data_IF_402599894036
#
_entry.id   IF_402599894036
#
_cell.length_a   1.000
_cell.length_b   1.000
_cell.length_c   1.000
_cell.angle_alpha   90.00
_cell.angle_beta   90.00
_cell.angle_gamma   90.00
#
_symmetry.space_group_name_H-M   'P 1'
#
loop_
_entity.id
_entity.type
_entity.pdbx_description
1 polymer ?
#
# COMPACT_ATOMS: atom_id res chain seq x y z
N UNK A 1 29.49 -5.48 4.48
CA UNK A 1 28.37 -4.83 3.66
C UNK A 1 27.19 -5.32 4.19
N UNK A 2 26.82 -3.74 4.52
CA UNK A 2 25.57 -3.29 4.95
C UNK A 2 24.36 -3.98 4.29
N UNK A 3 23.51 -4.83 4.80
CA UNK A 3 22.88 -5.45 4.45
C UNK A 3 21.59 -3.58 4.81
N UNK A 4 21.25 -3.29 3.76
CA UNK A 4 20.14 -2.87 4.33
C UNK A 4 18.89 -2.86 4.85
N UNK A 5 18.99 -3.12 6.00
CA UNK A 5 17.73 -3.65 6.10
C UNK A 5 16.20 -3.13 5.61
N UNK A 6 15.85 -3.94 4.43
CA UNK A 6 14.20 -3.27 4.07
C UNK A 6 13.86 -3.27 5.48
N UNK A 7 13.50 -1.72 5.83
CA UNK A 7 12.49 -1.34 6.89
C UNK A 7 11.07 -1.80 5.90
N UNK A 8 10.00 -2.96 6.38
CA UNK A 8 9.19 -3.01 6.39
C UNK A 8 7.89 -1.95 6.62
N UNK A 9 6.98 -1.45 6.27
CA UNK A 9 6.36 -0.16 7.10
C UNK A 9 5.62 -1.65 8.28
N UNK A 10 5.75 -0.98 9.42
CA UNK A 10 5.79 -1.95 10.57
C UNK A 10 4.37 -2.07 10.92
N UNK A 11 3.09 -0.83 9.60
CA UNK A 11 1.66 -1.25 9.97
C UNK A 11 1.24 -1.06 8.44
N UNK A 12 0.99 -1.34 7.59
CA UNK A 12 0.37 -1.04 6.35
C UNK A 12 -1.49 -0.99 6.85
N UNK A 13 -2.48 0.23 5.89
CA UNK A 13 -3.36 0.32 6.91
C UNK A 13 -4.61 -0.84 6.69
N UNK A 14 -4.05 -1.81 5.05
CA UNK A 14 -4.65 -2.82 5.49
C UNK A 14 -4.07 -3.97 5.55
N UNK A 15 -2.82 -3.76 6.78
CA UNK A 15 -2.16 -5.02 7.77
C UNK A 15 -3.27 -5.25 8.79
N UNK A 16 -4.35 -5.60 8.72
CA UNK A 16 -5.79 -6.41 9.59
C UNK A 16 -4.73 -6.70 10.69
N UNK A 17 -4.73 -5.85 11.58
CA UNK A 17 -4.47 -6.56 13.07
C UNK A 17 -5.47 -7.64 13.76
N UNK A 18 -4.98 -8.40 14.69
CA UNK A 18 -5.88 -9.36 14.84
C UNK A 18 -7.17 -8.77 15.92
N UNK A 19 -7.29 -7.51 15.94
CA UNK A 19 -8.62 -6.56 16.19
C UNK A 19 -8.97 -5.99 15.40
N UNK A 20 -8.70 -5.31 13.95
CA UNK A 20 -9.17 -5.00 13.28
C UNK A 20 -10.38 -5.21 12.45
N UNK A 21 -11.05 -4.94 13.02
CA UNK A 21 -12.91 -4.60 11.85
C UNK A 21 -12.11 -4.54 10.32
N UNK A 22 -12.08 -5.59 9.68
CA UNK A 22 -11.97 -5.46 8.35
C UNK A 22 -13.04 -4.25 7.46
N UNK A 23 -12.51 -3.01 7.86
CA UNK A 23 -13.05 -2.09 7.30
C UNK A 23 -13.36 -1.96 5.95
N UNK A 24 -14.16 -1.88 5.73
CA UNK A 24 -13.88 -2.51 4.10
C UNK A 24 -13.86 -1.05 2.95
N UNK A 25 -12.93 -0.80 3.43
CA UNK A 25 -11.83 0.40 2.73
C UNK A 25 -11.44 -0.30 1.81
N UNK A 26 -12.10 0.35 0.72
CA UNK A 26 -11.85 -1.13 -0.88
C UNK A 26 -10.38 0.13 -1.23
N UNK A 27 -10.07 0.85 -0.83
CA UNK A 27 -8.86 1.72 -2.10
C UNK A 27 -8.67 2.71 -0.93
N UNK A 28 -7.17 2.66 -0.79
CA UNK A 28 -6.15 3.52 0.48
C UNK A 28 -5.18 4.23 -1.22
N UNK A 29 -5.11 5.45 -0.75
CA UNK A 29 -4.42 6.80 -1.82
C UNK A 29 -3.53 7.15 -1.27
N UNK A 30 -2.65 7.20 -1.80
CA UNK A 30 -1.24 7.85 -1.43
C UNK A 30 -1.08 8.93 -2.13
N UNK A 31 -0.49 10.01 -1.42
CA UNK A 31 -0.48 11.38 -2.33
C UNK A 31 0.61 12.28 -1.84
N UNK A 32 1.10 12.87 -2.72
CA UNK A 32 2.05 13.60 -2.90
C UNK A 32 2.27 15.11 -3.89
N UNK A 33 1.70 15.78 -3.19
CA UNK A 33 1.87 17.27 -4.25
C UNK A 33 0.57 16.28 -5.50
N UNK A 34 0.50 16.53 -6.69
CA UNK A 34 -0.16 16.35 -7.71
C UNK A 34 -0.02 14.61 -7.74
N UNK A 35 0.75 14.00 -7.05
CA UNK A 35 0.73 12.26 -7.42
C UNK A 35 0.39 11.92 -6.65
N UNK A 36 -0.93 11.29 -7.49
CA UNK A 36 -1.85 10.07 -6.19
C UNK A 36 -1.48 8.61 -6.68
N UNK A 37 -1.16 7.86 -5.95
CA UNK A 37 -0.99 6.04 -5.89
C UNK A 37 -1.84 5.46 -4.87
N UNK A 38 -2.97 5.35 -6.13
CA UNK A 38 -4.15 4.05 -5.05
C UNK A 38 -3.77 2.60 -5.22
N UNK A 39 -3.83 1.90 -4.07
CA UNK A 39 -4.13 0.54 -3.52
C UNK A 39 -5.20 0.21 -3.37
N UNK A 40 -5.92 -0.72 -3.77
CA UNK A 40 -7.13 -1.25 -3.95
C UNK A 40 -6.82 -2.96 -3.28
N UNK A 41 -7.56 -3.17 -2.79
CA UNK A 41 -7.57 -4.93 -2.10
C UNK A 41 -8.45 -5.44 -3.01
N UNK A 42 -8.15 -6.48 -3.72
CA UNK A 42 -8.56 -7.48 -4.25
C UNK A 42 -9.65 -8.37 -3.95
N UNK A 43 -10.99 -8.28 -4.10
CA UNK A 43 -11.88 -8.69 -3.28
C UNK A 43 -12.02 -10.58 -3.50
N UNK A 44 -11.38 -10.50 -4.56
CA UNK A 44 -11.43 -12.46 -4.86
C UNK A 44 -10.15 -12.80 -4.13
N UNK A 45 -8.81 -12.18 -3.90
CA UNK A 45 -7.64 -13.17 -3.75
C UNK A 45 -7.53 -11.84 -2.61
N UNK A 46 -7.44 -12.07 -1.99
CA UNK A 46 -6.87 -11.10 -0.47
C UNK A 46 -4.89 -11.03 -0.50
N UNK A 47 -4.81 -11.99 -1.62
CA UNK A 47 -3.44 -12.19 -1.21
C UNK A 47 -2.99 -10.99 -2.24
N UNK A 48 -3.58 -10.16 -3.29
CA UNK A 48 -3.32 -9.40 -4.46
C UNK A 48 -3.83 -7.94 -3.84
N UNK A 49 -2.70 -6.90 -4.30
CA UNK A 49 -3.46 -5.79 -4.56
C UNK A 49 -3.35 -5.26 -5.70
N UNK A 50 -4.13 -4.29 -6.07
CA UNK A 50 -4.40 -3.75 -7.30
C UNK A 50 -3.87 -1.95 -7.10
N UNK A 51 -2.81 -1.60 -7.82
CA UNK A 51 -2.00 -0.42 -7.38
C UNK A 51 -2.44 0.55 -8.48
N UNK A 52 -3.08 1.19 -8.40
CA UNK A 52 -3.39 2.57 -9.59
C UNK A 52 -2.31 3.96 -9.28
N UNK A 53 -1.57 4.21 -9.99
CA UNK A 53 -1.02 5.59 -10.33
C UNK A 53 -1.02 6.37 -12.14
N UNK A 54 -2.05 7.51 -11.94
CA UNK A 54 -3.08 7.82 -12.73
C UNK A 54 -3.53 6.98 -13.81
N UNK A 55 -3.11 6.94 -15.00
CA UNK A 55 -3.84 5.97 -15.77
C UNK A 55 -3.45 4.54 -15.78
N UNK A 56 -2.19 4.15 -15.07
CA UNK A 56 -1.93 2.83 -14.92
C UNK A 56 -2.21 2.16 -13.64
N UNK A 57 -2.74 0.85 -14.32
CA UNK A 57 -3.21 -0.13 -13.28
C UNK A 57 -2.22 -1.10 -13.09
N UNK A 58 -1.75 -2.00 -11.96
CA UNK A 58 -1.15 -2.94 -12.26
C UNK A 58 -1.68 -3.82 -10.79
N UNK A 59 -1.15 -5.51 -10.87
CA UNK A 59 -1.43 -6.48 -10.03
C UNK A 59 -0.24 -6.45 -9.47
N UNK A 60 -0.34 -6.39 -8.46
CA UNK A 60 0.96 -7.23 -7.23
C UNK A 60 0.58 -7.87 -6.02
N UNK A 61 1.62 -8.74 -5.75
CA UNK A 61 1.34 -9.41 -4.43
C UNK A 61 0.98 -8.62 -3.33
N UNK A 62 1.05 -8.54 -2.28
CA UNK A 62 0.21 -8.23 -0.79
C UNK A 62 1.84 -7.63 -0.47
N UNK A 63 2.91 -8.32 -0.42
CA UNK A 63 3.95 -7.85 0.31
C UNK A 63 4.89 -7.15 -0.72
N UNK A 64 4.44 -7.05 -2.37
CA UNK A 64 4.74 -5.70 -2.85
C UNK A 64 4.47 -4.02 -2.95
N UNK A 65 3.22 -4.60 -2.62
CA UNK A 65 2.08 -3.86 -2.42
C UNK A 65 2.71 -3.00 -0.66
N UNK A 66 2.89 -3.54 0.57
CA UNK A 66 3.59 -2.97 1.47
C UNK A 66 5.26 -2.79 1.36
N UNK A 67 6.00 -3.02 0.48
CA UNK A 67 7.18 -2.71 0.10
C UNK A 67 6.87 -1.37 -1.00
N UNK A 68 6.24 -0.91 -1.75
CA UNK A 68 6.03 -0.09 -1.86
C UNK A 68 5.34 1.25 -1.47
N UNK A 69 4.79 0.80 -0.38
CA UNK A 69 3.74 1.68 0.09
C UNK A 69 4.69 2.52 1.52
N UNK A 70 5.95 1.70 1.88
CA UNK A 70 7.29 1.88 2.61
C UNK A 70 7.81 3.12 1.49
N UNK A 71 8.28 2.51 0.38
CA UNK A 71 8.79 3.13 -0.58
C UNK A 71 8.01 4.82 -0.82
N UNK A 72 6.91 4.99 -0.88
CA UNK A 72 6.07 6.35 -0.72
C UNK A 72 6.10 6.54 0.47
N UNK A 73 6.12 6.35 1.26
CA UNK A 73 6.30 6.81 3.17
C UNK A 73 7.79 7.75 2.89
N UNK A 74 8.48 6.89 2.85
CA UNK A 74 10.21 7.14 3.13
C UNK A 74 10.25 8.83 1.87
N UNK A 75 9.48 8.34 0.53
CA UNK A 75 9.14 9.68 -0.39
C UNK A 75 8.83 10.74 -0.39
N UNK A 76 8.04 10.44 1.44
CA UNK A 76 6.98 11.74 1.92
C UNK A 76 5.75 11.77 1.16
N UNK A 77 5.24 10.65 0.57
CA UNK A 77 4.03 10.36 0.25
C UNK A 77 2.94 9.92 1.87
N UNK A 78 1.70 11.23 2.03
CA UNK A 78 1.21 10.77 2.81
C UNK A 78 -0.29 9.51 2.19
N UNK A 79 -1.01 8.52 3.55
CA UNK A 79 -2.00 8.73 3.35
C UNK A 79 -3.25 9.49 3.40
N UNK A 80 -4.42 9.04 2.11
CA UNK A 80 -5.64 10.50 2.21
C UNK A 80 -6.71 9.94 2.55
N UNK A 81 -6.88 10.35 3.87
CA UNK A 81 -8.03 9.62 4.75
C UNK A 81 -9.56 10.00 4.07
#
# INVERSE_FOLDING_TARGET
MSMKKVKYAEVAPWDGGPNQTHTNDPEWIMQKGIIEVSFSRNQLDHNYFHIRRGEKEEQVFTFQARYLYQELLDKGFILKE
#
